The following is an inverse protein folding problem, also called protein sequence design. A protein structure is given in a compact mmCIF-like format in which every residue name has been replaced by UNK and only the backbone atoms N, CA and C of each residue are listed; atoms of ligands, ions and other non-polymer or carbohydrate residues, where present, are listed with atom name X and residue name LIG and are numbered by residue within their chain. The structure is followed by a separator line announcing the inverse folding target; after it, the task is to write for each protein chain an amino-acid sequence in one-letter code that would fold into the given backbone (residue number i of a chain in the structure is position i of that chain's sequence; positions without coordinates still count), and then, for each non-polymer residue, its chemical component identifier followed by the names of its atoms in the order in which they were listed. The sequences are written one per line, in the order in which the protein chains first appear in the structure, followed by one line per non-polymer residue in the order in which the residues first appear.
data_IF_254605876966
#
_entry.id   IF_254605876966
#
_cell.length_a   1.000
_cell.length_b   1.000
_cell.length_c   1.000
_cell.angle_alpha   90.00
_cell.angle_beta   90.00
_cell.angle_gamma   90.00
#
_symmetry.space_group_name_H-M   'P 1'
#
loop_
_entity.id
_entity.type
_entity.pdbx_description
1 polymer ?
#
# COMPACT_ATOMS: atom_id res chain seq x y z
N UNK A 1 -10.84 13.65 36.83
CA UNK A 1 -10.06 14.29 35.47
C UNK A 1 -10.29 13.14 34.25
N UNK A 2 -11.13 13.14 33.36
CA UNK A 2 -11.50 12.59 32.19
C UNK A 2 -10.39 13.05 31.15
N UNK A 3 -9.63 12.61 31.03
CA UNK A 3 -8.63 12.68 29.69
C UNK A 3 -9.98 12.95 28.61
N UNK A 4 -9.69 14.26 27.83
CA UNK A 4 -10.45 15.29 26.93
C UNK A 4 -9.30 14.27 25.11
N UNK A 5 -9.38 13.44 24.68
CA UNK A 5 -9.17 13.48 23.58
C UNK A 5 -9.36 14.32 22.10
N UNK A 6 -8.50 15.74 22.38
CA UNK A 6 -8.57 16.17 20.89
C UNK A 6 -8.18 15.42 20.44
N UNK A 7 -9.78 15.71 19.44
CA UNK A 7 -9.12 15.59 17.99
C UNK A 7 -8.95 16.73 16.61
N UNK A 8 -7.27 16.67 16.71
CA UNK A 8 -6.83 17.72 15.33
C UNK A 8 -7.05 17.14 14.04
N UNK A 9 -7.07 17.78 12.99
CA UNK A 9 -7.69 17.32 12.12
C UNK A 9 -6.76 18.39 10.86
N UNK A 10 -6.28 17.66 9.79
CA UNK A 10 -5.46 18.16 9.35
C UNK A 10 -6.39 18.21 7.67
N UNK A 11 -6.39 19.40 7.33
CA UNK A 11 -7.19 19.64 6.14
C UNK A 11 -6.42 20.56 4.86
N UNK A 12 -6.18 19.81 3.51
CA UNK A 12 -6.17 20.53 2.89
C UNK A 12 -7.49 22.19 1.84
N UNK A 13 -7.20 23.15 1.63
CA UNK A 13 -7.64 23.80 0.84
C UNK A 13 -6.70 24.22 -0.47
N UNK A 14 -7.47 23.74 -1.83
CA UNK A 14 -7.62 24.00 -2.72
C UNK A 14 -9.12 23.60 -3.15
N UNK A 15 -9.89 24.24 -3.68
CA UNK A 15 -11.33 23.80 -4.08
C UNK A 15 -10.95 23.28 -5.32
N UNK A 16 -11.29 21.48 -4.99
CA UNK A 16 -12.06 20.72 -5.74
C UNK A 16 -12.77 19.95 -4.53
N UNK A 17 -13.72 19.31 -5.13
CA UNK A 17 -15.04 18.23 -3.87
C UNK A 17 -14.06 17.37 -3.75
N UNK A 18 -13.99 17.31 -2.38
CA UNK A 18 -13.22 16.05 -1.61
C UNK A 18 -13.73 14.82 -2.40
N UNK A 19 -12.80 13.80 -2.77
CA UNK A 19 -13.67 12.25 -2.38
C UNK A 19 -13.66 12.27 -1.33
N UNK A 20 -14.51 12.12 -0.56
CA UNK A 20 -15.08 11.44 0.81
C UNK A 20 -14.44 10.28 0.33
N UNK A 21 -13.33 9.65 1.56
CA UNK A 21 -13.48 8.42 1.78
C UNK A 21 -14.35 7.66 2.33
N UNK A 22 -14.83 6.78 0.78
CA UNK A 22 -15.46 5.91 0.78
C UNK A 22 -14.51 4.68 0.79
N UNK A 23 -14.65 3.88 2.00
CA UNK A 23 -14.27 2.72 1.58
C UNK A 23 -15.24 1.90 0.36
N UNK A 24 -14.80 2.36 -0.68
CA UNK A 24 -15.65 2.02 -1.51
C UNK A 24 -15.53 -0.32 -1.72
N UNK A 25 -16.89 -0.33 -0.81
CA UNK A 25 -17.31 -1.59 -0.52
C UNK A 25 -16.46 -2.53 -1.98
N UNK A 26 -15.88 -3.75 -1.92
CA UNK A 26 -15.47 -4.25 -3.39
C UNK A 26 -16.29 -3.47 -4.31
N UNK A 27 -15.72 -2.67 -5.58
CA UNK A 27 -16.24 -2.72 -6.74
C UNK A 27 -15.78 -3.91 -7.21
N UNK A 28 -16.19 -4.14 -8.95
CA UNK A 28 -15.87 -5.62 -9.36
C UNK A 28 -14.44 -5.57 -9.47
N UNK A 29 -13.57 -6.57 -10.04
CA UNK A 29 -12.10 -6.51 -9.82
C UNK A 29 -11.61 -5.37 -11.08
N UNK A 30 -11.08 -4.73 -10.89
CA UNK A 30 -9.89 -3.75 -11.92
C UNK A 30 -8.74 -4.39 -12.58
N UNK A 31 -9.23 -4.15 -13.84
CA UNK A 31 -7.52 -4.96 -14.46
C UNK A 31 -6.22 -3.69 -14.22
N UNK A 32 -4.84 -4.93 -14.04
CA UNK A 32 -3.52 -3.87 -14.04
C UNK A 32 -3.17 -3.37 -12.63
N UNK A 33 -4.08 -3.65 -11.94
CA UNK A 33 -3.87 -3.12 -10.68
C UNK A 33 -3.11 -3.58 -9.68
N UNK A 34 -2.73 -3.14 -8.48
CA UNK A 34 -1.79 -4.12 -6.97
C UNK A 34 -3.03 -4.37 -6.04
N UNK A 35 -2.90 -5.38 -5.75
CA UNK A 35 -3.86 -6.45 -4.97
C UNK A 35 -3.24 -6.67 -4.07
N UNK A 36 -4.19 -6.91 -2.86
CA UNK A 36 -3.85 -7.48 -1.79
C UNK A 36 -4.72 -8.72 -1.90
N UNK A 37 -4.46 -9.87 -1.94
CA UNK A 37 -5.60 -11.28 -2.08
C UNK A 37 -5.53 -12.13 -0.59
N UNK A 38 -6.87 -12.31 -0.11
CA UNK A 38 -7.78 -12.61 1.18
C UNK A 38 -7.92 -13.56 0.73
N UNK A 39 -8.01 -14.42 1.41
CA UNK A 39 -8.36 -15.85 1.76
C UNK A 39 -9.88 -16.00 2.42
N UNK A 40 -10.98 -16.22 2.62
CA UNK A 40 -11.97 -16.11 3.06
C UNK A 40 -12.17 -17.03 4.48
N UNK A 41 -11.38 -18.01 4.09
CA UNK A 41 -11.74 -19.01 5.40
C UNK A 41 -10.83 -18.80 7.26
N UNK A 42 -9.47 -17.95 6.06
CA UNK A 42 -8.63 -17.42 7.46
C UNK A 42 -8.28 -16.02 7.68
N UNK A 43 -9.08 -15.19 6.78
CA UNK A 43 -9.00 -13.59 6.83
C UNK A 43 -7.26 -13.13 6.47
N UNK A 44 -6.50 -14.38 6.08
CA UNK A 44 -5.53 -14.39 5.84
C UNK A 44 -4.77 -13.92 4.30
N UNK A 45 -3.40 -13.47 4.44
CA UNK A 45 -3.24 -13.13 2.57
C UNK A 45 -2.40 -13.59 2.09
N UNK A 46 -2.16 -13.78 0.67
CA UNK A 46 -1.37 -14.54 -0.04
C UNK A 46 -0.18 -14.35 -0.04
N UNK A 47 1.07 -14.75 0.26
CA UNK A 47 2.42 -14.31 0.95
C UNK A 47 3.57 -15.06 -0.01
N UNK A 48 4.38 -14.59 -0.67
CA UNK A 48 5.33 -15.14 -1.37
C UNK A 48 6.39 -15.04 -0.12
N UNK A 49 6.55 -16.64 -0.38
CA UNK A 49 7.86 -17.23 0.94
C UNK A 49 8.92 -17.41 0.39
N UNK A 50 10.26 -17.59 -0.02
CA UNK A 50 11.05 -18.15 -1.15
C UNK A 50 10.60 -17.89 -2.45
N UNK A 51 10.51 -19.65 -2.81
CA UNK A 51 9.85 -19.93 -4.04
C UNK A 51 8.45 -20.12 -4.64
N UNK A 52 7.59 -20.45 -3.05
CA UNK A 52 6.26 -20.75 -2.46
C UNK A 52 5.28 -19.59 -2.47
N UNK A 53 4.28 -19.58 -2.64
CA UNK A 53 2.78 -18.92 -2.03
C UNK A 53 2.58 -19.69 -0.81
N UNK A 54 2.39 -18.91 0.41
CA UNK A 54 1.04 -19.11 1.18
C UNK A 54 0.61 -18.13 2.29
N UNK A 55 -0.21 -18.56 2.66
CA UNK A 55 -0.52 -17.66 3.44
C UNK A 55 -0.38 -17.27 4.75
N UNK A 56 -0.09 -15.38 5.22
CA UNK A 56 0.20 -15.35 6.40
C UNK A 56 -0.92 -13.64 6.58
N UNK A 57 -0.75 -13.69 8.07
CA UNK A 57 -1.50 -12.75 8.76
C UNK A 57 -1.08 -11.18 8.02
N UNK A 58 -2.21 -9.99 7.62
CA UNK A 58 -1.75 -9.31 6.82
C UNK A 58 -0.30 -8.14 7.26
N UNK A 59 0.71 -8.19 6.66
CA UNK A 59 2.14 -7.27 6.89
C UNK A 59 2.08 -6.54 5.96
N UNK A 60 1.22 -6.20 4.85
CA UNK A 60 1.31 -4.82 3.92
C UNK A 60 2.87 -4.83 2.67
N UNK A 61 3.67 -5.97 3.73
CA UNK A 61 4.74 -6.15 2.76
C UNK A 61 4.99 -6.25 0.93
N UNK A 62 5.94 -6.17 0.27
CA UNK A 62 5.63 -6.23 -0.93
C UNK A 62 5.72 -7.58 -1.73
N UNK A 63 6.34 -8.76 -0.63
CA UNK A 63 5.62 -10.02 -0.79
C UNK A 63 4.17 -10.36 -0.83
N UNK A 64 3.45 -9.27 -0.10
CA UNK A 64 1.80 -9.88 -0.07
C UNK A 64 1.07 -9.29 -1.10
N UNK A 65 1.68 -8.47 -1.99
CA UNK A 65 0.79 -7.18 -3.04
C UNK A 65 1.51 -8.16 -4.56
N UNK A 66 0.28 -8.13 -5.03
CA UNK A 66 0.43 -8.63 -6.37
C UNK A 66 -0.17 -7.70 -7.50
N UNK A 67 0.56 -7.26 -8.92
CA UNK A 67 -0.01 -6.24 -10.01
C UNK A 67 -0.53 -7.46 -10.72
N UNK A 68 -1.87 -7.31 -10.86
CA UNK A 68 -2.81 -8.93 -11.69
C UNK A 68 -3.04 -8.13 -13.05
N UNK A 69 -2.11 -8.35 -13.88
CA UNK A 69 -2.30 -7.86 -15.05
C UNK A 69 -3.03 -8.62 -15.85
N UNK A 70 -3.93 -7.90 -16.96
CA UNK A 70 -4.47 -8.60 -18.21
C UNK A 70 -3.86 -9.49 -19.23
N UNK A 71 -3.81 -10.35 -19.79
CA UNK A 71 -3.22 -10.92 -20.47
C UNK A 71 -4.07 -11.29 -21.60
N UNK A 72 -5.01 -11.91 -21.79
CA UNK A 72 -5.20 -12.00 -23.39
C UNK A 72 -7.31 -12.33 -22.85
N UNK A 73 -8.08 -12.59 -24.00
CA UNK A 73 -9.42 -13.22 -23.70
C UNK A 73 -9.83 -13.84 -25.26
N UNK A 74 -8.86 -14.86 -25.52
CA UNK A 74 -8.75 -15.60 -26.82
C UNK A 74 -9.92 -16.34 -26.30
N UNK A 75 -10.66 -17.35 -25.70
CA UNK A 75 -11.55 -18.22 -25.85
C UNK A 75 -12.89 -17.89 -25.06
N UNK A 76 -12.95 -16.81 -25.13
CA UNK A 76 -14.36 -16.06 -24.08
C UNK A 76 -14.11 -16.05 -22.99
N UNK A 77 -12.91 -16.24 -21.79
CA UNK A 77 -12.66 -15.94 -20.86
C UNK A 77 -11.90 -14.95 -20.62
N UNK A 78 -11.68 -13.79 -19.41
CA UNK A 78 -10.64 -13.19 -19.14
C UNK A 78 -9.29 -14.06 -18.59
N UNK A 79 -8.01 -13.61 -18.62
CA UNK A 79 -6.94 -14.60 -18.13
C UNK A 79 -6.23 -13.32 -17.50
N UNK A 80 -5.57 -13.90 -16.66
CA UNK A 80 -4.64 -12.89 -15.86
C UNK A 80 -3.11 -13.46 -15.44
N UNK A 81 -2.24 -12.60 -15.38
CA UNK A 81 -1.01 -12.80 -14.45
C UNK A 81 -0.65 -12.30 -13.42
N UNK A 82 -0.19 -12.76 -12.18
CA UNK A 82 0.23 -12.25 -10.86
C UNK A 82 1.92 -11.88 -10.64
N UNK A 83 2.18 -10.79 -10.97
CA UNK A 83 3.40 -10.67 -10.53
C UNK A 83 3.41 -9.62 -9.03
N UNK A 84 4.34 -10.73 -7.89
CA UNK A 84 4.42 -10.38 -7.28
C UNK A 84 5.79 -8.72 -7.29
N UNK A 85 4.92 -7.44 -5.67
CA UNK A 85 5.85 -7.08 -6.17
C UNK A 85 7.49 -6.82 -5.55
N UNK A 86 7.74 -7.88 -4.61
CA UNK A 86 8.67 -8.02 -4.20
C UNK A 86 9.62 -8.85 -5.38
N UNK A 87 9.43 -8.99 -6.42
CA UNK A 87 10.51 -9.77 -7.49
C UNK A 87 9.55 -9.54 -8.53
N UNK A 88 9.38 -8.51 -9.26
CA UNK A 88 9.33 -7.93 -10.41
C UNK A 88 9.46 -9.30 -11.92
N UNK A 89 10.50 -9.65 -12.28
CA UNK A 89 10.97 -10.52 -13.38
C UNK A 89 10.06 -12.26 -12.70
N UNK A 90 9.08 -12.35 -11.58
CA UNK A 90 8.74 -13.65 -11.33
C UNK A 90 6.77 -13.27 -11.72
N UNK A 91 6.48 -14.56 -11.92
CA UNK A 91 4.55 -14.41 -12.04
C UNK A 91 4.36 -15.69 -10.82
N UNK A 92 3.12 -15.68 -10.19
CA UNK A 92 2.32 -17.02 -9.57
C UNK A 92 2.60 -18.59 -10.93
N UNK A 93 2.89 -19.08 -10.35
CA UNK A 93 2.98 -20.58 -11.02
C UNK A 93 2.85 -21.92 -10.74
N UNK A 94 1.89 -22.51 -11.31
CA UNK A 94 1.83 -23.91 -10.92
C UNK A 94 2.52 -24.53 -11.58
N UNK A 95 2.92 -25.09 -10.09
CA UNK A 95 3.95 -26.39 -10.27
C UNK A 95 3.96 -27.51 -11.79
N UNK A 96 5.19 -27.26 -12.48
CA UNK A 96 5.17 -28.48 -13.48
C UNK A 96 3.85 -28.30 -14.57
N UNK A 97 3.03 -26.86 -14.49
CA UNK A 97 1.89 -27.12 -15.36
C UNK A 97 0.90 -28.57 -14.88
N UNK A 98 1.16 -28.67 -13.83
CA UNK A 98 0.13 -29.92 -13.52
C UNK A 98 -1.16 -29.94 -13.02
N UNK A 99 -2.13 -30.52 -13.87
CA UNK A 99 -3.64 -30.20 -13.29
C UNK A 99 -3.92 -31.47 -12.22
N UNK A 100 -3.11 -31.54 -11.70
CA UNK A 100 -3.68 -32.37 -10.13
C UNK A 100 -3.93 -32.01 -8.64
N UNK A 101 -4.45 -32.70 -7.89
CA UNK A 101 -4.63 -32.20 -6.58
C UNK A 101 -3.29 -32.10 -5.56
N UNK A 102 -2.71 -31.07 -5.22
CA UNK A 102 -1.53 -30.82 -4.47
C UNK A 102 -1.16 -30.11 -5.06
N UNK A 103 -0.95 -29.98 -6.67
CA UNK A 103 0.09 -29.57 -7.39
C UNK A 103 0.43 -27.92 -7.02
N UNK A 104 1.85 -27.43 -5.90
CA UNK A 104 1.78 -26.70 -5.70
C UNK A 104 2.04 -24.99 -6.18
N UNK A 105 1.09 -23.67 -5.95
CA UNK A 105 1.48 -23.00 -5.99
C UNK A 105 3.05 -21.68 -5.42
N UNK A 106 3.82 -21.90 -6.79
CA UNK A 106 4.87 -20.89 -6.32
C UNK A 106 4.89 -19.44 -6.86
N UNK A 107 6.63 -18.97 -7.39
CA UNK A 107 6.77 -17.93 -8.28
C UNK A 107 7.42 -18.96 -8.92
N UNK A 108 7.43 -18.74 -10.42
CA UNK A 108 8.67 -18.67 -11.53
C UNK A 108 8.73 -17.55 -12.76
N UNK A 109 9.93 -17.54 -12.98
CA UNK A 109 10.66 -17.06 -13.49
C UNK A 109 9.16 -16.76 -15.24
N UNK A 110 9.00 -15.72 -16.14
CA UNK A 110 8.20 -15.83 -17.22
C UNK A 110 8.52 -17.28 -17.99
N UNK A 111 7.21 -17.88 -17.88
CA UNK A 111 7.18 -18.97 -18.37
C UNK A 111 6.57 -19.00 -20.03
N UNK A 112 7.41 -18.65 -21.02
CA UNK A 112 7.01 -18.07 -22.76
C UNK A 112 6.61 -19.59 -23.16
N UNK A 113 6.98 -20.36 -22.29
CA UNK A 113 6.85 -22.22 -23.43
C UNK A 113 5.59 -22.63 -22.62
N UNK A 114 5.02 -22.29 -21.49
CA UNK A 114 3.93 -23.16 -20.96
C UNK A 114 3.40 -21.77 -20.22
N UNK A 115 2.76 -20.58 -20.85
CA UNK A 115 2.23 -19.46 -20.33
C UNK A 115 0.80 -20.01 -19.60
N UNK A 116 0.13 -20.95 -19.43
CA UNK A 116 -1.22 -21.40 -19.32
C UNK A 116 -0.86 -21.99 -17.51
N UNK A 117 0.29 -22.07 -17.51
CA UNK A 117 0.57 -22.40 -15.82
C UNK A 117 0.98 -20.75 -15.27
N UNK A 118 1.12 -19.93 -16.06
CA UNK A 118 1.03 -18.35 -15.01
C UNK A 118 -0.05 -17.37 -15.65
N UNK A 119 -1.34 -18.44 -16.33
CA UNK A 119 -2.32 -17.32 -16.41
C UNK A 119 -3.31 -18.33 -15.23
N UNK A 120 -4.28 -17.09 -15.34
CA UNK A 120 -5.04 -17.51 -14.37
C UNK A 120 -6.48 -16.52 -14.81
N UNK A 121 -7.42 -17.30 -14.39
CA UNK A 121 -9.18 -16.94 -14.75
C UNK A 121 -9.73 -16.43 -13.22
N UNK A 122 -10.15 -15.71 -13.21
CA UNK A 122 -11.39 -15.18 -11.99
C UNK A 122 -12.61 -15.43 -12.46
N UNK A 123 -13.38 -16.99 -10.91
CA UNK A 123 -14.29 -17.51 -10.86
C UNK A 123 -15.04 -16.91 -9.82
N UNK A 124 -16.23 -15.78 -10.19
CA UNK A 124 -17.10 -14.88 -9.12
C UNK A 124 -17.61 -15.94 -8.64
N UNK A 125 -18.02 -15.72 -7.32
CA UNK A 125 -19.23 -16.01 -6.61
C UNK A 125 -19.45 -15.00 -5.75
N UNK A 126 -20.37 -15.17 -5.49
CA UNK A 126 -21.48 -14.09 -3.94
C UNK A 126 -20.70 -13.23 -3.16
N UNK A 127 -20.48 -11.76 -3.03
CA UNK A 127 -20.03 -11.26 -2.47
C UNK A 127 -19.01 -10.43 -2.99
N UNK A 128 -18.42 -10.79 -3.85
CA UNK A 128 -16.98 -10.29 -4.60
C UNK A 128 -15.79 -11.07 -4.10
N UNK A 129 -16.47 -12.44 -4.17
CA UNK A 129 -15.13 -13.82 -3.55
C UNK A 129 -15.11 -14.01 -4.97
N UNK A 130 -14.26 -14.60 -5.15
CA UNK A 130 -13.29 -15.50 -6.54
C UNK A 130 -12.74 -16.48 -6.34
N UNK A 131 -12.99 -17.36 -6.84
CA UNK A 131 -12.07 -18.71 -6.70
C UNK A 131 -11.32 -18.63 -8.31
N UNK A 132 -9.85 -18.81 -8.20
CA UNK A 132 -8.77 -18.39 -8.83
C UNK A 132 -8.36 -19.67 -9.23
N UNK A 133 -8.97 -19.78 -10.85
CA UNK A 133 -8.09 -21.02 -12.00
C UNK A 133 -7.11 -20.53 -12.81
N UNK A 134 -6.13 -21.55 -12.78
CA UNK A 134 -5.57 -21.63 -13.45
C UNK A 134 -5.35 -21.77 -15.01
N UNK A 135 -5.07 -21.58 -16.16
CA UNK A 135 -5.39 -21.80 -17.82
C UNK A 135 -5.35 -23.70 -17.53
N UNK A 136 -4.14 -23.89 -17.00
CA UNK A 136 -3.66 -25.21 -17.10
C UNK A 136 -5.17 -26.32 -16.89
N UNK A 137 -6.15 -25.24 -16.01
CA UNK A 137 -7.34 -26.72 -15.43
C UNK A 137 -8.67 -26.11 -15.94
N UNK A 138 -9.35 -27.00 -15.65
CA UNK A 138 -10.84 -26.98 -15.84
C UNK A 138 -11.88 -27.10 -14.68
N UNK A 139 -10.71 -27.18 -13.62
CA UNK A 139 -11.70 -28.55 -12.69
C UNK A 139 -11.13 -27.86 -11.29
N UNK A 140 -9.94 -27.34 -10.85
CA UNK A 140 -9.40 -26.99 -9.97
C UNK A 140 -8.99 -25.80 -9.79
N UNK A 141 -8.75 -24.76 -8.67
CA UNK A 141 -8.89 -23.58 -8.10
C UNK A 141 -7.64 -23.53 -6.73
N UNK A 142 -7.42 -22.23 -6.38
CA UNK A 142 -6.38 -22.00 -5.24
C UNK A 142 -7.22 -22.78 -4.35
N UNK A 143 -6.22 -23.36 -3.37
CA UNK A 143 -6.81 -23.64 -1.89
C UNK A 143 -6.14 -24.01 -1.15
N UNK A 144 -6.42 -23.09 -0.11
CA UNK A 144 -5.53 -23.15 1.50
C UNK A 144 -5.53 -24.59 2.17
N UNK A 145 -4.42 -25.15 2.00
CA UNK A 145 -4.16 -26.30 2.47
C UNK A 145 -4.82 -26.69 3.84
N UNK A 146 -5.57 -27.59 3.63
CA UNK A 146 -6.62 -28.20 4.65
C UNK A 146 -7.51 -26.88 6.24
N UNK A 147 -7.70 -26.49 4.34
CA UNK A 147 -8.72 -25.12 5.00
C UNK A 147 -7.66 -24.31 6.34
N UNK A 148 -6.91 -24.38 6.78
CA UNK A 148 -5.71 -24.00 7.76
C UNK A 148 -5.75 -22.79 7.86
N UNK A 149 -6.32 -22.19 9.10
CA UNK A 149 -6.15 -20.67 9.27
C UNK A 149 -4.68 -20.07 10.26
N UNK A 150 -3.96 -20.89 9.77
CA UNK A 150 -2.32 -20.50 10.52
C UNK A 150 -1.84 -20.07 9.66
N UNK A 151 -0.53 -18.80 10.00
CA UNK A 151 0.57 -18.48 8.96
C UNK A 151 1.12 -19.35 8.17
N UNK A 152 1.78 -19.68 7.21
CA UNK A 152 2.83 -20.38 6.59
C UNK A 152 1.69 -21.75 5.54
N UNK A 153 0.65 -21.80 5.95
CA UNK A 153 -0.50 -22.85 5.35
C UNK A 153 -0.02 -22.36 3.97
N UNK A 154 0.28 -23.61 3.34
CA UNK A 154 0.78 -23.55 1.98
C UNK A 154 -0.68 -23.20 0.52
N UNK A 155 -0.53 -22.60 -0.18
CA UNK A 155 -1.55 -22.93 -1.58
C UNK A 155 -1.20 -23.80 -2.74
N UNK A 156 -1.94 -24.77 -2.62
CA UNK A 156 -1.96 -25.75 -4.03
C UNK A 156 -3.36 -25.60 -4.91
N UNK A 157 -3.22 -26.08 -5.90
CA UNK A 157 -4.53 -26.88 -6.32
C UNK A 157 -5.24 -27.88 -6.02
N UNK A 158 -6.60 -27.57 -6.35
CA UNK A 158 -7.12 -28.77 -5.77
C UNK A 158 -8.83 -28.40 -6.22
N UNK A 159 -9.93 -29.93 -6.37
CA UNK A 159 -10.66 -29.98 -7.51
C UNK A 159 -11.69 -28.89 -6.57
N UNK A 160 -12.05 -27.71 -7.37
CA UNK A 160 -12.89 -26.69 -7.14
C UNK A 160 -14.61 -27.18 -6.48
N UNK A 161 -14.58 -26.81 -5.38
CA UNK A 161 -15.57 -26.83 -4.62
C UNK A 161 -17.01 -26.07 -5.22
N UNK A 162 -18.29 -26.53 -4.86
CA UNK A 162 -19.28 -25.52 -4.60
C UNK A 162 -19.29 -24.54 -3.75
N UNK A 163 -20.46 -23.54 -4.14
CA UNK A 163 -20.12 -22.54 -3.47
C UNK A 163 -21.34 -22.94 -2.20
N UNK A 164 -21.72 -24.32 -2.52
CA UNK A 164 -22.58 -24.87 -1.21
C UNK A 164 -21.93 -26.01 -0.16
N UNK A 165 -20.52 -26.12 -0.83
CA UNK A 165 -19.97 -26.76 0.61
C UNK A 165 -19.20 -26.02 1.61
N UNK A 166 -18.98 -26.20 2.90
CA UNK A 166 -18.66 -25.68 3.76
C UNK A 166 -17.03 -25.47 4.20
N UNK A 167 -16.38 -26.24 3.02
CA UNK A 167 -15.22 -25.73 2.72
C UNK A 167 -14.80 -24.66 1.62
N UNK A 168 -15.60 -24.29 1.25
CA UNK A 168 -15.40 -23.63 -0.33
C UNK A 168 -14.91 -22.13 0.21
N UNK A 169 -14.88 -21.68 1.39
CA UNK A 169 -13.95 -20.61 2.06
C UNK A 169 -12.21 -20.44 1.91
N UNK A 170 -12.14 -22.23 1.77
CA UNK A 170 -10.47 -22.25 1.96
C UNK A 170 -10.56 -22.17 0.14
N UNK A 171 -11.19 -22.11 -0.47
CA UNK A 171 -11.00 -21.75 -1.68
C UNK A 171 -11.62 -20.75 -2.52
N UNK A 172 -12.13 -19.31 -1.74
CA UNK A 172 -12.41 -18.40 -1.97
C UNK A 172 -11.36 -17.39 -1.56
N UNK A 173 -11.52 -16.60 -2.50
CA UNK A 173 -10.00 -15.05 -2.56
C UNK A 173 -11.37 -13.65 -2.73
N UNK A 174 -10.69 -13.24 -1.87
CA UNK A 174 -11.43 -11.41 -2.29
C UNK A 174 -9.75 -10.66 -2.63
N UNK A 175 -10.25 -9.90 -3.70
CA UNK A 175 -9.28 -9.14 -3.86
C UNK A 175 -9.35 -7.78 -3.02
N UNK A 176 -8.47 -7.09 -2.43
CA UNK A 176 -8.05 -5.63 -2.13
C UNK A 176 -7.36 -4.86 -2.62
N UNK A 177 -7.48 -3.35 -3.28
CA UNK A 177 -6.67 -2.94 -4.07
C UNK A 177 -6.11 -2.22 -3.00
N UNK A 178 -4.30 -2.38 -3.23
CA UNK A 178 -3.57 -1.63 -2.15
C UNK A 178 -4.18 0.21 -2.80
N UNK A 179 -4.65 0.43 -1.75
CA UNK A 179 -5.17 1.87 -1.59
C UNK A 179 -3.79 2.50 -1.80
N UNK A 180 -2.80 3.15 -2.56
CA UNK A 180 -2.26 4.21 -2.66
C UNK A 180 -2.83 5.73 -2.61
N UNK A 181 -2.25 5.88 -1.59
CA UNK A 181 -2.76 7.74 -1.08
C UNK A 181 -1.45 8.17 -1.92
N UNK A 182 -1.46 8.64 -2.92
CA UNK A 182 -0.74 9.37 -3.49
C UNK A 182 -1.52 10.91 -4.05
N UNK A 183 -0.83 11.74 -4.03
CA UNK A 183 -1.08 12.74 -5.12
C UNK A 183 -0.77 12.96 -6.34
N UNK A 184 -1.02 13.81 -6.99
CA UNK A 184 -0.72 13.92 -8.34
C UNK A 184 0.28 15.42 -8.38
N UNK A 185 0.79 15.67 -7.52
CA UNK A 185 1.91 16.78 -7.09
C UNK A 185 2.94 16.40 -5.71
N UNK A 186 4.37 16.82 -5.72
CA UNK A 186 5.00 16.57 -4.99
C UNK A 186 6.34 17.93 -5.09
N UNK A 187 6.59 17.79 -4.34
CA UNK A 187 8.13 19.11 -4.11
C UNK A 187 9.68 18.63 -4.50
N UNK A 188 9.61 17.12 -4.98
CA UNK A 188 10.86 16.64 -5.19
C UNK A 188 11.30 17.01 -6.33
N UNK A 189 12.91 17.27 -6.48
CA UNK A 189 13.53 18.15 -7.57
C UNK A 189 13.58 16.84 -8.99
N UNK A 190 13.90 17.21 -10.11
CA UNK A 190 14.53 16.39 -11.12
C UNK A 190 15.69 15.66 -10.37
N UNK A 191 16.47 14.91 -9.73
CA UNK A 191 17.10 14.17 -9.45
C UNK A 191 16.59 13.57 -8.23
N UNK A 192 15.23 13.34 -8.12
CA UNK A 192 14.13 12.58 -6.96
C UNK A 192 14.79 13.07 -5.88
N UNK A 193 15.14 14.02 -4.93
CA UNK A 193 15.31 14.76 -3.98
C UNK A 193 14.32 15.99 -3.00
N UNK A 194 14.15 16.34 -2.08
CA UNK A 194 13.49 16.90 -1.68
C UNK A 194 14.55 17.69 -0.29
N UNK A 195 14.74 18.50 -0.85
CA UNK A 195 15.76 19.47 -0.36
C UNK A 195 14.66 20.69 0.47
N UNK A 196 14.88 20.44 2.08
CA UNK A 196 13.93 21.40 3.09
C UNK A 196 14.68 22.51 4.42
N UNK A 197 14.32 23.32 3.90
CA UNK A 197 14.77 24.29 4.66
C UNK A 197 13.70 24.45 6.33
N UNK A 198 14.07 24.59 7.48
CA UNK A 198 13.37 24.74 8.38
C UNK A 198 13.43 26.11 9.17
N UNK A 199 12.34 26.77 10.04
CA UNK A 199 12.63 27.62 11.41
C UNK A 199 13.02 26.86 12.40
N UNK A 200 14.47 27.21 13.06
CA UNK A 200 15.05 26.68 14.26
C UNK A 200 14.18 26.02 15.06
N UNK A 201 12.87 26.49 15.62
CA UNK A 201 12.08 25.72 16.70
C UNK A 201 11.21 24.19 16.06
N UNK A 202 11.54 24.01 14.52
CA UNK A 202 11.45 22.70 14.13
C UNK A 202 12.21 22.11 13.63
N UNK A 203 13.62 22.44 13.93
CA UNK A 203 14.73 21.90 13.55
C UNK A 203 15.67 20.01 13.86
N UNK A 204 14.69 20.22 15.08
CA UNK A 204 15.06 18.57 15.67
C UNK A 204 14.27 17.59 15.01
N UNK A 205 12.85 18.40 15.08
CA UNK A 205 11.28 17.05 14.23
C UNK A 205 11.85 17.11 13.04
N UNK A 206 12.50 17.88 12.10
CA UNK A 206 12.36 18.03 10.66
C UNK A 206 13.83 17.30 10.34
N UNK A 207 14.62 17.36 11.18
CA UNK A 207 15.84 16.41 11.29
C UNK A 207 15.30 14.30 11.37
N UNK A 208 14.55 14.30 12.42
CA UNK A 208 14.25 13.12 12.86
C UNK A 208 13.12 13.08 11.57
N UNK A 209 12.61 13.42 11.06
CA UNK A 209 11.57 13.11 10.06
C UNK A 209 12.50 12.95 8.35
N UNK A 210 13.52 13.64 7.83
CA UNK A 210 14.50 13.24 7.43
C UNK A 210 15.28 12.00 7.41
N UNK A 211 15.65 11.65 8.81
CA UNK A 211 16.05 10.31 8.99
C UNK A 211 15.27 9.63 9.27
N UNK A 212 13.97 9.52 9.02
CA UNK A 212 12.71 8.74 8.77
C UNK A 212 12.28 8.17 7.55
N UNK A 213 12.10 8.95 6.24
CA UNK A 213 12.36 8.97 5.30
C UNK A 213 13.74 8.44 5.19
N UNK A 214 14.53 8.92 4.86
CA UNK A 214 15.97 8.06 4.91
C UNK A 214 15.91 7.18 4.81
N UNK A 215 15.66 6.20 6.48
CA UNK A 215 15.65 4.89 6.60
C UNK A 215 14.81 3.74 5.87
N UNK A 216 13.80 4.76 4.83
CA UNK A 216 13.24 3.94 3.63
C UNK A 216 14.20 4.20 2.74
N UNK A 217 14.48 5.06 2.05
CA UNK A 217 15.01 5.17 0.68
C UNK A 217 15.97 6.35 1.03
N UNK A 218 17.54 6.20 1.04
CA UNK A 218 18.33 6.61 1.69
C UNK A 218 18.25 8.07 0.71
N UNK A 219 18.58 9.44 1.17
CA UNK A 219 18.89 10.71 0.58
C UNK A 219 17.95 11.06 0.07
N UNK A 220 16.73 11.01 0.16
CA UNK A 220 15.58 11.72 -0.44
C UNK A 220 15.15 12.53 0.35
N UNK A 221 15.32 12.90 1.34
CA UNK A 221 14.99 14.26 2.11
C UNK A 221 16.39 14.56 2.31
N UNK A 222 16.70 15.80 1.95
CA UNK A 222 17.55 16.46 2.35
C UNK A 222 17.61 18.14 2.86
N UNK A 223 18.77 18.27 3.84
CA UNK A 223 18.34 19.75 4.21
C UNK A 223 19.67 20.74 3.15
N UNK A 224 18.53 21.55 2.83
CA UNK A 224 19.05 22.81 2.03
C UNK A 224 20.29 23.53 2.10
N UNK A 225 20.84 24.01 0.76
CA UNK A 225 22.28 24.57 1.51
C UNK A 225 22.01 25.17 0.09
N UNK A 226 22.50 26.61 0.08
CA UNK A 226 22.28 27.68 -1.00
C UNK A 226 23.33 27.14 -1.86
N UNK A 227 23.06 27.32 -3.51
CA UNK A 227 23.57 27.17 -4.28
C UNK A 227 23.97 25.49 -4.59
N UNK A 228 24.19 24.35 -3.81
CA UNK A 228 24.68 23.21 -3.83
C UNK A 228 23.38 22.29 -3.95
N UNK A 229 22.39 22.98 -3.35
CA UNK A 229 20.79 22.19 -2.87
C UNK A 229 19.99 22.99 -3.08
N UNK A 230 19.13 23.31 -4.37
CA UNK A 230 18.03 24.93 -3.93
C UNK A 230 16.91 24.52 -3.01
N UNK A 231 16.48 25.52 -2.58
CA UNK A 231 14.69 24.73 -1.89
C UNK A 231 14.27 24.37 -2.62
N UNK A 232 13.39 23.40 -2.01
CA UNK A 232 11.98 22.64 -2.85
C UNK A 232 11.17 22.79 -1.92
N UNK A 233 11.22 23.29 -0.14
CA UNK A 233 10.08 23.67 0.85
C UNK A 233 10.39 24.02 1.97
N UNK A 234 9.98 24.85 2.55
CA UNK A 234 10.47 25.78 3.52
C UNK A 234 9.66 24.78 5.04
N UNK A 235 9.44 24.84 5.82
CA UNK A 235 8.72 24.70 7.56
C UNK A 235 9.01 25.43 8.13
N UNK A 236 7.69 26.07 8.13
CA UNK A 236 7.79 27.72 9.05
C UNK A 236 6.31 27.67 9.78
N UNK A 237 6.13 28.31 10.91
CA UNK A 237 5.37 28.59 12.30
C UNK A 237 4.48 29.48 11.57
N UNK A 238 2.67 29.18 12.02
CA UNK A 238 2.26 30.14 11.87
C UNK A 238 1.16 30.43 13.06
N UNK A 239 0.84 31.52 13.49
CA UNK A 239 -0.05 31.61 14.68
C UNK A 239 -1.26 31.36 14.39
N UNK A 240 -2.09 31.41 12.73
CA UNK A 240 -3.10 31.17 12.78
C UNK A 240 -3.01 29.92 11.50
N UNK A 241 -3.74 29.22 11.44
CA UNK A 241 -4.27 27.77 10.66
C UNK A 241 -5.54 28.08 10.91
N UNK A 242 -6.22 27.52 9.93
CA UNK A 242 -7.85 26.90 10.24
C UNK A 242 -8.18 26.24 11.55
N UNK A 243 -9.41 26.20 12.05
CA UNK A 243 -9.72 25.84 13.35
C UNK A 243 -9.69 24.22 13.34
N UNK A 244 -8.66 23.19 14.13
CA UNK A 244 -8.48 21.93 14.27
C UNK A 244 -7.41 22.04 13.31
N UNK A 245 -6.51 22.10 12.77
CA UNK A 245 -5.40 21.87 11.79
C UNK A 245 -3.94 22.37 12.68
N UNK A 246 -2.73 21.32 12.93
CA UNK A 246 -1.75 21.49 12.95
C UNK A 246 -0.82 21.76 11.82
N UNK A 247 -0.97 21.25 11.05
CA UNK A 247 -0.14 21.82 9.59
C UNK A 247 -0.63 21.35 8.66
N UNK A 248 0.14 22.03 7.51
CA UNK A 248 -0.50 21.94 5.68
C UNK A 248 0.76 22.48 5.03
N UNK A 249 0.74 21.60 3.99
CA UNK A 249 1.74 21.18 2.84
C UNK A 249 1.14 21.96 1.89
N UNK A 250 1.36 22.85 0.89
CA UNK A 250 1.51 24.03 0.18
C UNK A 250 2.56 23.88 -0.77
N UNK A 251 1.70 23.41 -1.99
CA UNK A 251 2.58 23.27 -3.20
C UNK A 251 2.72 24.43 -4.14
N UNK A 252 2.53 25.39 -3.94
CA UNK A 252 2.41 26.28 -4.87
C UNK A 252 3.41 27.49 -4.38
N UNK A 253 3.17 28.01 -3.04
CA UNK A 253 3.94 28.57 -2.47
C UNK A 253 5.38 27.71 -1.67
N UNK A 254 5.65 26.40 -1.75
CA UNK A 254 6.63 25.60 -1.35
C UNK A 254 7.17 25.33 -0.17
N UNK A 255 5.84 25.93 1.37
CA UNK A 255 5.45 25.45 2.57
C UNK A 255 4.89 24.57 3.09
N UNK A 256 5.55 24.28 4.22
CA UNK A 256 4.81 23.64 5.00
C UNK A 256 4.48 24.27 6.58
N UNK A 257 3.37 24.79 6.79
CA UNK A 257 2.92 25.51 7.73
C UNK A 257 2.66 24.52 8.94
N UNK A 258 2.88 25.12 9.97
CA UNK A 258 2.96 24.21 11.71
C UNK A 258 1.89 25.68 11.90
N UNK A 259 0.82 24.98 12.86
CA UNK A 259 0.39 26.28 13.88
C UNK A 259 0.84 25.78 15.20
N UNK A 260 1.77 27.18 15.53
CA UNK A 260 2.19 27.19 16.84
C UNK A 260 1.38 26.99 18.20
N UNK A 261 0.27 27.56 17.73
CA UNK A 261 -0.68 27.24 19.02
C UNK A 261 -1.16 25.87 19.41
N UNK A 262 -0.99 24.80 18.30
CA UNK A 262 -1.31 23.53 18.08
C UNK A 262 -0.11 23.25 18.85
N UNK A 263 1.00 23.09 18.31
CA UNK A 263 2.41 22.79 18.79
C UNK A 263 2.86 22.42 19.77
N UNK A 264 2.60 23.90 20.62
CA UNK A 264 3.17 23.77 21.83
C UNK A 264 2.15 22.96 23.32
N UNK A 265 1.08 22.36 22.60
CA UNK A 265 0.08 21.68 22.87
C UNK A 265 0.41 20.11 22.82
N UNK A 266 1.36 19.26 21.74
CA UNK A 266 2.01 18.11 21.50
C UNK A 266 2.96 17.80 22.17
N UNK A 267 3.00 16.70 22.50
CA UNK A 267 3.92 15.89 23.28
C UNK A 267 5.55 15.60 21.98
N UNK A 268 6.41 15.04 22.77
CA UNK A 268 7.66 15.32 21.55
C UNK A 268 6.83 13.94 20.36
N UNK A 269 6.78 13.14 20.59
CA UNK A 269 6.20 12.08 19.38
C UNK A 269 5.23 12.48 18.55
N UNK A 270 4.03 13.26 18.91
CA UNK A 270 3.42 14.07 18.02
C UNK A 270 3.95 15.25 17.55
N UNK A 271 4.88 15.60 17.27
CA UNK A 271 5.76 16.93 16.91
C UNK A 271 6.25 16.48 15.87
N UNK A 272 7.09 15.08 16.16
CA UNK A 272 7.77 14.29 15.42
C UNK A 272 6.71 13.84 14.29
N UNK A 273 5.76 13.22 14.73
CA UNK A 273 4.69 12.32 13.55
C UNK A 273 3.70 13.67 12.93
N UNK A 274 3.61 14.73 13.22
CA UNK A 274 3.10 15.77 12.90
C UNK A 274 4.34 16.24 11.75
N UNK A 275 5.79 16.67 11.80
CA UNK A 275 6.63 17.14 10.82
C UNK A 275 6.89 15.42 9.79
N UNK A 276 7.12 14.21 10.13
CA UNK A 276 7.01 13.17 9.16
C UNK A 276 5.92 13.50 8.22
N UNK A 277 4.19 13.87 8.85
CA UNK A 277 3.42 13.46 7.64
C UNK A 277 3.43 14.33 6.76
N UNK A 278 3.99 16.06 7.31
CA UNK A 278 4.05 16.96 6.05
C UNK A 278 5.10 16.97 5.22
N UNK A 279 6.22 16.11 5.79
CA UNK A 279 7.28 15.70 4.61
C UNK A 279 6.54 14.84 3.66
N UNK A 280 5.78 14.13 4.26
CA UNK A 280 5.21 12.56 3.22
C UNK A 280 4.28 13.24 2.29
N UNK A 281 3.29 14.35 2.55
CA UNK A 281 2.84 15.32 1.72
C UNK A 281 3.59 16.00 0.79
N UNK A 282 5.27 16.13 1.15
CA UNK A 282 5.68 17.20 0.56
C UNK A 282 6.54 16.34 -0.33
N UNK A 283 6.49 14.85 -0.20
CA UNK A 283 6.89 13.69 -1.36
C UNK A 283 5.97 13.03 -2.02
N UNK A 284 4.67 13.87 -1.62
CA UNK A 284 3.46 13.40 -2.89
C UNK A 284 2.67 12.40 -2.06
N UNK A 285 2.92 11.94 -1.08
CA UNK A 285 1.79 10.81 -0.74
C UNK A 285 0.37 11.77 0.12
N UNK A 286 -0.62 10.89 0.05
CA UNK A 286 -1.62 11.68 0.21
C UNK A 286 -2.02 11.11 1.97
N UNK A 287 -2.96 11.03 2.24
CA UNK A 287 -4.11 10.76 4.26
C UNK A 287 -4.12 9.10 3.87
N UNK A 288 -4.00 8.51 4.86
CA UNK A 288 -4.28 6.83 4.85
C UNK A 288 -4.64 6.98 6.18
N UNK A 289 -5.95 6.28 6.00
CA UNK A 289 -7.00 5.77 6.94
C UNK A 289 -7.05 4.74 7.97
N UNK A 290 -5.65 5.37 8.45
CA UNK A 290 -5.02 4.25 9.35
C UNK A 290 -4.42 4.56 10.29
N UNK A 291 -4.85 4.55 11.60
CA UNK A 291 -4.33 4.99 13.24
C UNK A 291 -2.73 4.74 13.49
N UNK A 292 -2.08 3.54 12.86
CA UNK A 292 -1.25 2.95 12.78
C UNK A 292 -0.04 3.93 11.75
N UNK A 293 -0.71 4.33 10.88
CA UNK A 293 0.13 5.63 9.45
C UNK A 293 0.41 6.88 9.97
N UNK A 294 1.84 7.04 9.91
CA UNK A 294 2.58 8.24 9.44
C UNK A 294 1.36 9.53 9.38
N UNK A 295 1.07 9.20 8.13
CA UNK A 295 0.14 9.82 7.23
C UNK A 295 -1.58 9.63 7.38
N UNK A 296 -2.02 9.03 8.41
CA UNK A 296 -3.07 9.63 9.13
C UNK A 296 -3.58 11.08 9.81
N UNK A 297 -4.74 11.61 8.79
CA UNK A 297 -5.47 12.58 8.99
C UNK A 297 -5.15 13.44 9.96
N UNK A 298 -5.26 12.28 11.58
CA UNK A 298 -5.37 13.58 12.71
C UNK A 298 -3.41 13.07 13.13
N UNK A 299 -3.24 13.91 14.17
CA UNK A 299 -1.65 13.63 14.46
C UNK A 299 -2.02 13.03 16.12
N UNK A 300 -1.28 11.93 15.65
CA UNK A 300 -0.96 11.08 16.95
C UNK A 300 0.52 10.54 17.25
N UNK A 301 1.05 9.42 17.67
CA UNK A 301 2.39 9.39 18.15
C UNK A 301 3.07 8.49 17.28
N UNK A 302 2.81 8.16 16.02
CA UNK A 302 2.90 7.22 15.69
C UNK A 302 4.76 7.94 14.71
N UNK A 303 5.57 7.43 14.60
CA UNK A 303 6.86 8.17 14.06
C UNK A 303 7.81 6.94 13.27
N UNK A 304 6.96 5.84 12.96
CA UNK A 304 7.76 4.52 12.06
C UNK A 304 6.57 4.67 10.80
N UNK A 305 7.40 4.50 9.75
CA UNK A 305 7.14 4.18 8.43
C UNK A 305 6.69 2.79 8.12
N UNK A 306 4.85 2.48 7.91
CA UNK A 306 4.97 1.15 8.22
C UNK A 306 4.61 0.92 6.53
N UNK A 307 4.57 -0.18 6.54
CA UNK A 307 4.34 -0.93 4.96
C UNK A 307 3.51 0.01 4.11
N UNK A 308 2.50 0.66 4.42
CA UNK A 308 0.90 1.55 3.80
C UNK A 308 2.12 2.26 3.06
N UNK A 309 2.71 2.89 4.11
CA UNK A 309 3.50 4.41 3.92
C UNK A 309 4.83 4.32 2.65
N UNK A 310 5.27 3.12 3.03
CA UNK A 310 6.35 2.23 1.84
C UNK A 310 5.29 2.45 0.85
N UNK A 311 4.39 1.91 0.69
CA UNK A 311 3.53 1.48 -0.73
C UNK A 311 3.39 2.88 -1.58
N UNK A 312 2.84 3.40 -0.89
CA UNK A 312 2.59 4.70 -1.38
C UNK A 312 3.86 5.66 -1.63
N UNK A 313 4.56 5.71 -0.90
CA UNK A 313 6.08 6.52 -1.35
C UNK A 313 6.94 5.63 -2.89
N UNK A 314 7.04 4.52 -2.73
CA UNK A 314 7.39 3.67 -3.84
C UNK A 314 6.66 3.73 -5.03
N UNK A 315 5.09 4.26 -4.75
CA UNK A 315 4.31 4.45 -6.22
C UNK A 315 4.95 6.00 -6.40
N UNK A 316 4.89 6.80 -5.66
CA UNK A 316 5.04 7.79 -6.26
C UNK A 316 6.59 8.49 -6.57
N UNK A 317 7.68 7.99 -6.03
CA UNK A 317 8.51 7.90 -6.43
C UNK A 317 9.15 7.39 -7.41
N UNK A 318 8.25 6.14 -8.31
CA UNK A 318 7.84 6.19 -9.56
C UNK A 318 7.65 6.72 -10.72
N UNK A 319 6.82 7.71 -10.36
CA UNK A 319 6.20 8.71 -10.72
C UNK A 319 7.32 10.42 -10.60
N UNK A 320 8.17 10.26 -10.11
CA UNK A 320 9.03 11.45 -10.22
C UNK A 320 10.57 11.37 -10.72
#
# INVERSE_FOLDING_TARGET
MRKATICVILVFILIFVSPTCFAYGPTEFEHDHLYYIQNQNSGKYLTVNGNNIEQRSLSYNQNQRFFVRFIKSSDGFDYYSFIPDCCKGYKIDVENAWDINGANIGIYGDNTYVPSAQNFRFILNSNLRYQIMPEVSSTRVFDVANASTLDGANIALFTRRSINDSLVTAQQFKLYTVELSVMSYNCVDSSKHLDYSCESMFSDCAEFAKDTWNGYRAGVVRKYIPIIRPKDISIIGKQTLPAGIAGITYFVEKEIHISIAVWDTLTGNQRNNLVIHEIGHALGMGHIDDTSNVLYYAVNSTISLESSNRSSYDFAYSQY
#
